data_IF_496727789772
#
_entry.id   IF_496727789772
#
_cell.length_a   1.000
_cell.length_b   1.000
_cell.length_c   1.000
_cell.angle_alpha   90.00
_cell.angle_beta   90.00
_cell.angle_gamma   90.00
#
_symmetry.space_group_name_H-M   'P 1'
#
loop_
_entity.id
_entity.type
_entity.pdbx_description
1 polymer ?
#
# COMPACT_ATOMS: atom_id res chain seq x y z
N UNK A 1 -6.56 25.83 -14.00
CA UNK A 1 -6.82 26.34 -12.61
C UNK A 1 -6.66 24.58 -11.53
N UNK A 2 -5.95 24.97 -10.75
CA UNK A 2 -5.71 23.80 -9.67
C UNK A 2 -7.01 24.01 -8.79
N UNK A 3 -7.29 24.15 -8.20
CA UNK A 3 -8.45 24.58 -6.88
C UNK A 3 -8.01 25.29 -5.56
N UNK A 4 -8.72 26.55 -5.48
CA UNK A 4 -8.04 26.98 -4.91
C UNK A 4 -8.20 26.62 -3.20
N UNK A 5 -8.85 25.45 -3.09
CA UNK A 5 -9.78 24.95 -1.35
C UNK A 5 -9.10 23.60 -1.52
N UNK A 6 -8.65 23.12 -0.60
CA UNK A 6 -8.45 21.77 -0.25
C UNK A 6 -9.55 20.89 -0.32
N UNK A 7 -8.96 19.99 -1.11
CA UNK A 7 -10.05 18.69 -2.28
C UNK A 7 -9.08 17.84 -2.29
N UNK A 8 -9.92 16.93 -1.72
CA UNK A 8 -9.40 15.37 -1.74
C UNK A 8 -9.39 15.09 -3.76
N UNK A 9 -8.57 14.05 -3.77
CA UNK A 9 -8.33 13.31 -4.95
C UNK A 9 -9.77 12.73 -5.23
N UNK A 10 -10.43 12.01 -4.46
CA UNK A 10 -12.25 11.62 -4.75
C UNK A 10 -13.25 12.70 -5.27
N UNK A 11 -12.82 14.06 -4.60
CA UNK A 11 -13.64 14.69 -4.73
C UNK A 11 -13.19 15.61 -6.65
N UNK A 12 -11.82 15.89 -6.99
CA UNK A 12 -11.50 16.05 -7.52
C UNK A 12 -12.11 15.59 -9.37
N UNK A 13 -12.42 13.98 -9.51
CA UNK A 13 -12.50 12.94 -9.91
C UNK A 13 -13.97 13.34 -10.10
N UNK A 14 -14.65 13.00 -8.48
CA UNK A 14 -16.71 13.27 -8.67
C UNK A 14 -17.31 14.54 -9.39
N UNK A 15 -16.28 15.91 -9.66
CA UNK A 15 -16.78 16.91 -9.72
C UNK A 15 -16.53 17.70 -11.03
N UNK A 16 -15.74 16.25 -11.85
CA UNK A 16 -14.90 16.38 -13.06
C UNK A 16 -13.40 17.98 -13.07
N UNK A 17 -13.45 18.12 -11.71
CA UNK A 17 -12.29 18.68 -12.40
C UNK A 17 -11.25 18.74 -12.57
N UNK A 18 -10.40 17.64 -12.59
CA UNK A 18 -9.47 16.54 -12.97
C UNK A 18 -9.43 17.29 -14.51
N UNK A 19 -10.46 17.05 -15.16
CA UNK A 19 -10.01 17.21 -16.53
C UNK A 19 -10.46 18.24 -16.96
N UNK A 20 -10.56 19.65 -16.06
CA UNK A 20 -10.40 21.21 -16.27
C UNK A 20 -8.89 21.63 -15.61
N UNK A 21 -8.31 21.23 -15.16
CA UNK A 21 -6.43 21.32 -14.89
C UNK A 21 -6.00 21.40 -16.31
N UNK A 22 -6.05 22.76 -16.38
CA UNK A 22 -4.43 22.79 -17.77
C UNK A 22 -3.91 22.40 -17.83
N UNK A 23 -2.91 22.12 -16.82
CA UNK A 23 -1.51 21.63 -17.33
C UNK A 23 -2.08 20.36 -17.59
N UNK A 24 -1.15 19.82 -18.76
CA UNK A 24 -1.59 18.66 -19.24
C UNK A 24 -0.66 17.21 -18.43
N UNK A 25 0.71 17.61 -18.22
CA UNK A 25 1.63 17.09 -17.28
C UNK A 25 1.14 16.74 -15.48
N UNK A 26 0.26 17.70 -15.24
CA UNK A 26 -0.48 17.38 -13.61
C UNK A 26 -1.60 16.88 -13.73
N UNK A 27 -2.56 17.08 -15.18
CA UNK A 27 -3.53 16.21 -15.41
C UNK A 27 -3.23 14.81 -15.03
N UNK A 28 -1.78 14.62 -16.17
CA UNK A 28 -1.52 13.34 -16.47
C UNK A 28 -1.21 12.39 -15.12
N UNK A 29 -0.77 13.32 -14.29
CA UNK A 29 -0.02 12.67 -12.78
C UNK A 29 -0.50 11.86 -12.28
N UNK A 30 -1.59 13.53 -12.13
CA UNK A 30 -3.14 12.88 -11.19
C UNK A 30 -4.00 11.50 -11.57
N UNK A 31 -3.85 11.30 -13.15
CA UNK A 31 -4.54 10.39 -13.26
C UNK A 31 -3.85 9.12 -12.72
N UNK A 32 -2.65 8.95 -13.18
CA UNK A 32 -1.47 7.68 -13.08
C UNK A 32 -1.44 7.70 -11.45
N UNK A 33 -1.65 8.79 -10.43
CA UNK A 33 -1.93 8.34 -9.48
C UNK A 33 -3.44 8.06 -8.87
N UNK A 34 -4.31 8.34 -9.23
CA UNK A 34 -5.48 7.52 -9.14
C UNK A 34 -5.62 6.12 -9.63
N UNK A 35 -4.97 5.66 -11.25
CA UNK A 35 -4.84 4.70 -11.12
C UNK A 35 -4.34 3.74 -10.45
N UNK A 36 -2.88 4.00 -10.12
CA UNK A 36 -1.80 3.32 -8.96
C UNK A 36 -2.54 3.26 -7.86
N UNK A 37 -3.29 3.85 -7.27
CA UNK A 37 -3.69 3.81 -6.02
C UNK A 37 -5.23 2.35 -6.10
N UNK A 38 -5.66 2.58 -7.52
CA UNK A 38 -6.84 1.44 -7.30
C UNK A 38 -6.16 -0.08 -7.44
N UNK A 39 -4.95 0.16 -8.03
CA UNK A 39 -3.83 -1.20 -8.05
C UNK A 39 -3.27 -1.29 -6.99
N UNK A 40 -3.19 -0.60 -6.35
CA UNK A 40 -2.49 -0.91 -4.48
C UNK A 40 -3.61 -1.07 -3.88
N UNK A 41 -5.06 -0.45 -4.02
CA UNK A 41 -5.93 -1.23 -3.21
C UNK A 41 -6.38 -2.43 -3.74
N UNK A 42 -6.33 -2.90 -4.63
CA UNK A 42 -6.69 -4.46 -4.91
C UNK A 42 -5.48 -5.28 -4.66
N UNK A 43 -4.78 -5.11 -4.59
CA UNK A 43 -3.80 -6.13 -4.36
C UNK A 43 -3.84 -5.85 -2.37
N UNK A 44 -3.85 -4.82 -1.92
CA UNK A 44 -3.96 -5.00 -0.34
C UNK A 44 -5.23 -5.83 -0.15
N UNK A 45 -6.45 -5.01 -0.53
CA UNK A 45 -7.48 -5.83 -0.54
C UNK A 45 -7.30 -7.99 -0.46
N UNK A 46 -6.94 -8.32 -1.37
CA UNK A 46 -6.20 -9.54 -2.04
C UNK A 46 -5.02 -9.91 -0.65
N UNK A 47 -4.70 -9.30 -0.51
CA UNK A 47 -3.32 -9.70 0.86
C UNK A 47 -4.38 -9.88 1.82
N UNK A 48 -5.01 -8.59 2.21
CA UNK A 48 -5.02 -8.25 3.65
C UNK A 48 -5.49 -9.92 4.44
N UNK A 49 -6.74 -10.60 3.31
CA UNK A 49 -7.56 -11.77 4.65
C UNK A 49 -5.90 -12.33 4.85
N UNK A 50 -5.42 -13.17 3.53
CA UNK A 50 -4.24 -14.35 3.71
C UNK A 50 -4.12 -14.08 4.82
N UNK A 51 -3.14 -13.00 5.51
CA UNK A 51 -2.39 -12.77 6.52
C UNK A 51 -3.35 -12.72 7.96
N UNK A 52 -5.00 -12.13 7.72
CA UNK A 52 -5.90 -12.52 9.17
C UNK A 52 -6.42 -13.45 9.15
N UNK A 53 -6.47 -14.41 8.41
CA UNK A 53 -6.85 -15.52 8.75
C UNK A 53 -7.03 -16.56 9.35
N UNK A 54 -7.42 -16.73 10.44
CA UNK A 54 -7.15 -17.74 11.67
C UNK A 54 -7.25 -19.01 11.18
N UNK A 55 -7.55 -19.38 10.43
CA UNK A 55 -7.74 -20.93 9.61
C UNK A 55 -6.05 -21.31 9.11
N UNK A 56 -5.77 -20.54 8.74
CA UNK A 56 -4.88 -20.17 7.67
C UNK A 56 -3.62 -21.09 8.33
N UNK A 57 -2.87 -22.04 7.25
CA UNK A 57 -1.77 -22.62 7.97
C UNK A 57 -0.87 -21.94 8.53
N UNK A 58 -0.12 -20.62 8.09
CA UNK A 58 0.62 -19.16 8.30
C UNK A 58 0.15 -19.46 9.99
N UNK A 59 -1.29 -18.76 10.07
CA UNK A 59 -1.24 -17.81 11.07
C UNK A 59 -1.12 -18.84 12.18
N UNK A 60 -1.97 -20.59 12.08
CA UNK A 60 -1.14 -21.08 13.01
C UNK A 60 -0.01 -21.70 13.25
N UNK A 61 0.54 -21.65 12.48
CA UNK A 61 2.08 -22.41 12.43
C UNK A 61 3.06 -21.37 12.94
N UNK A 62 2.89 -19.89 13.09
CA UNK A 62 3.85 -19.06 13.88
C UNK A 62 2.97 -18.43 15.32
N UNK A 63 3.65 -18.66 16.61
CA UNK A 63 3.22 -18.07 17.42
C UNK A 63 3.87 -16.21 18.02
N UNK A 64 3.02 -15.51 17.83
CA UNK A 64 3.22 -14.01 18.21
C UNK A 64 3.35 -14.29 19.83
N UNK A 65 3.97 -13.46 20.39
CA UNK A 65 4.66 -13.19 21.52
C UNK A 65 2.68 -12.45 22.07
N UNK A 66 2.78 -12.50 23.34
CA UNK A 66 1.35 -11.44 23.57
C UNK A 66 1.60 -10.77 24.58
N UNK A 67 2.70 -10.02 24.97
CA UNK A 67 3.22 -9.02 25.74
C UNK A 67 3.29 -7.89 25.13
N UNK A 68 2.84 -7.13 25.45
CA UNK A 68 2.45 -5.63 24.56
C UNK A 68 4.23 -5.04 24.53
N UNK A 69 4.74 -4.91 25.73
CA UNK A 69 6.35 -4.28 25.58
C UNK A 69 7.01 -5.02 24.57
N UNK A 70 6.35 -5.90 23.70
CA UNK A 70 7.54 -6.52 22.82
C UNK A 70 6.90 -6.45 21.38
N UNK A 71 5.57 -6.30 21.51
CA UNK A 71 4.76 -5.25 20.44
C UNK A 71 4.73 -4.19 20.06
N UNK A 72 5.28 -2.71 20.96
CA UNK A 72 5.10 -1.94 21.02
C UNK A 72 6.17 -0.98 20.65
N UNK A 73 7.89 -1.45 20.71
CA UNK A 73 8.85 -0.92 20.00
C UNK A 73 9.26 -1.39 18.57
N UNK A 74 9.42 -0.60 17.63
CA UNK A 74 10.09 -1.08 16.15
C UNK A 74 11.59 -1.48 16.36
N UNK A 75 11.46 -2.31 17.22
CA UNK A 75 13.69 -2.23 17.71
C UNK A 75 13.83 -3.34 17.75
N UNK A 76 13.17 -4.42 17.74
CA UNK A 76 13.74 -5.99 17.77
C UNK A 76 12.33 -6.57 17.02
N UNK A 77 12.14 -6.53 15.56
CA UNK A 77 10.91 -7.78 15.05
C UNK A 77 11.39 -9.08 15.64
N UNK A 78 12.63 -9.20 15.56
CA UNK A 78 12.94 -11.07 15.88
C UNK A 78 12.19 -11.51 17.21
N UNK A 79 11.68 -10.61 18.21
CA UNK A 79 11.37 -10.95 19.74
C UNK A 79 10.27 -10.93 19.51
N UNK A 80 9.38 -10.52 18.30
CA UNK A 80 7.69 -10.55 18.52
C UNK A 80 7.33 -12.03 18.11
N UNK A 81 8.12 -12.97 17.17
CA UNK A 81 7.92 -14.21 17.30
C UNK A 81 8.58 -15.33 18.16
N UNK A 82 7.76 -16.04 18.46
CA UNK A 82 8.05 -16.47 20.23
C UNK A 82 8.38 -18.45 19.67
N UNK A 83 7.81 -18.44 18.58
CA UNK A 83 8.03 -20.00 18.21
C UNK A 83 7.42 -20.45 16.77
N UNK A 84 7.59 -21.48 15.85
CA UNK A 84 7.62 -21.73 14.88
C UNK A 84 6.55 -23.67 14.97
N UNK A 85 5.48 -23.51 14.17
CA UNK A 85 4.63 -24.88 14.63
C UNK A 85 5.67 -25.54 13.10
N UNK A 86 6.65 -26.09 12.98
CA UNK A 86 7.23 -26.71 11.69
C UNK A 86 6.66 -27.79 11.24
N UNK A 87 5.23 -28.52 10.90
CA UNK A 87 4.74 -29.68 10.73
C UNK A 87 3.42 -28.58 9.99
N UNK A 88 2.83 -27.58 10.32
CA UNK A 88 2.24 -27.03 9.94
C UNK A 88 2.77 -26.09 8.25
N UNK A 89 3.81 -25.71 8.92
CA UNK A 89 4.96 -24.73 8.23
C UNK A 89 4.54 -25.65 6.57
N UNK A 90 5.29 -26.85 7.06
CA UNK A 90 5.13 -27.78 5.47
C UNK A 90 4.35 -27.95 5.18
N UNK A 91 2.92 -28.42 6.17
CA UNK A 91 1.85 -28.86 5.12
C UNK A 91 1.18 -27.03 4.38
N UNK A 92 1.45 -26.18 5.07
CA UNK A 92 1.43 -24.34 4.09
C UNK A 92 2.43 -24.06 3.59
N UNK A 93 3.27 -24.79 3.00
CA UNK A 93 4.13 -24.49 1.94
C UNK A 93 3.67 -23.97 1.15
N UNK A 94 2.67 -24.42 -0.01
CA UNK A 94 1.99 -23.61 -0.83
C UNK A 94 1.61 -21.87 -0.30
N UNK A 95 1.21 -21.94 0.69
CA UNK A 95 0.26 -20.66 1.26
C UNK A 95 1.35 -19.58 1.65
N UNK A 96 2.34 -20.54 2.36
CA UNK A 96 3.36 -19.45 2.57
C UNK A 96 4.35 -18.90 1.18
N UNK A 97 4.39 -19.49 0.09
CA UNK A 97 4.85 -19.27 -1.00
C UNK A 97 3.91 -17.73 -1.95
N UNK A 98 2.62 -17.99 -1.42
CA UNK A 98 1.39 -17.17 -1.95
C UNK A 98 1.43 -16.06 -0.96
N UNK A 99 1.72 -16.07 -0.10
CA UNK A 99 1.89 -14.82 1.16
C UNK A 99 3.31 -14.53 0.87
N UNK A 100 4.27 -15.05 0.42
CA UNK A 100 5.54 -14.76 0.17
C UNK A 100 5.51 -13.54 -0.80
N UNK A 101 5.09 -14.06 -2.32
CA UNK A 101 4.84 -13.33 -3.52
C UNK A 101 3.94 -12.18 -2.77
N UNK A 102 2.88 -12.29 -2.19
CA UNK A 102 2.36 -10.70 -1.73
C UNK A 102 2.61 -9.69 -1.50
N UNK A 103 3.71 -10.39 -0.14
CA UNK A 103 4.16 -9.61 0.78
C UNK A 103 5.22 -8.49 -0.71
N UNK A 104 5.78 -9.75 -1.65
CA UNK A 104 6.97 -8.57 -2.62
C UNK A 104 5.68 -7.37 -3.35
N UNK A 105 4.94 -7.98 -3.67
CA UNK A 105 3.63 -7.48 -4.68
C UNK A 105 3.25 -5.97 -3.78
N UNK A 106 3.32 -6.42 -2.49
CA UNK A 106 3.17 -5.18 -1.47
C UNK A 106 3.89 -4.60 -1.33
N UNK A 107 5.37 -4.07 -1.26
CA UNK A 107 6.43 -3.47 -1.53
C UNK A 107 6.27 -2.60 -2.66
N UNK A 108 6.12 -3.64 -3.59
CA UNK A 108 6.22 -3.11 -5.34
C UNK A 108 5.06 -2.23 -5.25
N UNK A 109 4.39 -2.11 -4.95
CA UNK A 109 2.69 -1.44 -4.76
C UNK A 109 3.18 0.13 -4.33
N UNK A 110 3.80 -0.07 -3.14
CA UNK A 110 4.10 0.87 -1.91
C UNK A 110 5.17 1.74 -3.17
N UNK A 111 6.45 1.17 -3.39
CA UNK A 111 6.76 2.14 -4.36
C UNK A 111 6.46 2.85 -5.86
N UNK A 112 5.46 2.11 -6.27
CA UNK A 112 4.23 2.80 -6.97
C UNK A 112 3.29 3.76 -6.60
N UNK A 113 2.98 4.03 -5.49
CA UNK A 113 1.93 4.89 -4.95
C UNK A 113 3.07 6.03 -5.03
N UNK A 114 4.48 5.75 -4.48
CA UNK A 114 5.42 6.86 -3.91
C UNK A 114 5.79 7.33 -5.12
N UNK A 115 6.22 6.85 -6.37
CA UNK A 115 6.66 7.08 -7.28
C UNK A 115 5.33 8.55 -8.07
N UNK A 116 4.32 7.61 -7.37
CA UNK A 116 3.13 8.63 -8.06
C UNK A 116 2.83 9.99 -7.57
N UNK A 117 2.97 9.70 -6.16
CA UNK A 117 3.03 11.17 -5.86
C UNK A 117 4.03 11.60 -5.95
N UNK A 118 5.36 11.36 -6.23
CA UNK A 118 6.54 12.39 -6.61
C UNK A 118 6.46 13.03 -7.75
N UNK A 119 5.56 12.37 -8.66
CA UNK A 119 5.57 12.80 -9.99
C UNK A 119 4.54 13.99 -10.01
N UNK A 120 3.35 13.53 -9.34
CA UNK A 120 2.33 14.95 -8.64
C UNK A 120 3.02 16.11 -8.34
N UNK A 121 3.76 16.06 -7.68
CA UNK A 121 4.22 16.91 -6.51
C UNK A 121 5.46 17.52 -7.80
N UNK A 122 6.17 16.87 -9.06
CA UNK A 122 7.41 17.71 -9.30
C UNK A 122 6.46 18.65 -10.37
N UNK A 123 4.97 18.15 -11.04
CA UNK A 123 4.26 18.68 -11.91
C UNK A 123 3.59 20.34 -11.49
N UNK A 124 3.16 19.57 -10.09
CA UNK A 124 3.02 20.99 -9.12
C UNK A 124 3.68 22.01 -9.16
N UNK A 125 5.35 21.97 -8.64
CA UNK A 125 5.81 22.27 -8.65
C UNK A 125 6.39 23.89 -10.00
N UNK A 126 6.38 22.62 -11.33
CA UNK A 126 6.10 23.06 -12.52
C UNK A 126 5.17 24.05 -12.58
N UNK A 127 3.83 24.23 -12.25
CA UNK A 127 3.01 24.79 -12.30
C UNK A 127 3.02 25.73 -11.96
N UNK A 128 3.75 25.96 -10.83
CA UNK A 128 3.70 26.96 -9.74
C UNK A 128 4.77 27.88 -9.95
N UNK A 129 5.89 27.79 -10.99
CA UNK A 129 6.85 28.62 -10.85
C UNK A 129 6.67 29.53 -12.91
N UNK A 130 6.27 29.04 -13.32
CA UNK A 130 5.12 29.50 -14.53
C UNK A 130 4.51 30.88 -14.08
N UNK A 131 4.13 30.97 -12.78
CA UNK A 131 3.46 32.54 -12.64
C UNK A 131 4.07 33.51 -11.69
#
# INVERSE_FOLDING_TARGET
MIPATSTTFLELINSGALAKIESPGLRSALTRYGQVLDTTSEVWNTMFPLFNDPSSAFHRAVRFSTNPDLLLPLVDHEQVIIGYEWALLKQGEAEFQNIYLMQIQGVVATHWVQDAIDQVVEELQQVQSVD
#
